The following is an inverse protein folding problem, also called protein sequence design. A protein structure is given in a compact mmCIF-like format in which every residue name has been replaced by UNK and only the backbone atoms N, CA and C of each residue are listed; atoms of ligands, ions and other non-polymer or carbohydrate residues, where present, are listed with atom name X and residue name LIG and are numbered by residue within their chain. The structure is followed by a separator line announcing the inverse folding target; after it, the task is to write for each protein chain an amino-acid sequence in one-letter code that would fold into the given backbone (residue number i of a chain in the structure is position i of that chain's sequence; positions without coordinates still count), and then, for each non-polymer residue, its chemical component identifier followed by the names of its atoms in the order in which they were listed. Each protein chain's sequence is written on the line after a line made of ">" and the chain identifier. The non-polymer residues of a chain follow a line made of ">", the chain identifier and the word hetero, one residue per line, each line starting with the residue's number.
data_IF_219249947527
#
_entry.id   IF_219249947527
#
_cell.length_a   1.000
_cell.length_b   1.000
_cell.length_c   1.000
_cell.angle_alpha   90.00
_cell.angle_beta   90.00
_cell.angle_gamma   90.00
#
_symmetry.space_group_name_H-M   'P 1'
#
loop_
_entity.id
_entity.type
_entity.pdbx_description
1 polymer ?
#
# COMPACT_ATOMS: atom_id res chain seq x y z
N UNK A 1 33.66 7.35 3.14
CA UNK A 1 32.14 6.87 3.45
C UNK A 1 31.44 8.84 3.23
N UNK A 2 30.46 8.60 2.23
CA UNK A 2 29.56 10.05 2.51
C UNK A 2 28.45 9.71 2.76
N UNK A 3 27.73 10.54 3.29
CA UNK A 3 26.14 10.90 3.73
C UNK A 3 25.40 12.06 3.23
N UNK A 4 24.82 11.44 2.46
CA UNK A 4 23.60 12.55 1.32
C UNK A 4 22.26 12.64 2.32
N UNK A 5 21.94 13.86 2.57
CA UNK A 5 21.00 14.02 3.36
C UNK A 5 19.51 14.69 2.19
N UNK A 6 18.99 13.66 1.82
CA UNK A 6 17.69 14.03 1.12
C UNK A 6 16.37 14.59 1.11
N UNK A 7 16.17 15.74 0.72
CA UNK A 7 15.11 16.99 1.14
C UNK A 7 14.50 16.97 0.17
N UNK A 8 12.70 17.10 0.68
CA UNK A 8 12.33 17.92 -0.30
C UNK A 8 11.31 19.54 0.42
N UNK A 9 12.26 20.69 0.04
CA UNK A 9 12.02 21.75 0.67
C UNK A 9 12.66 21.51 2.12
N UNK A 10 12.62 21.93 3.03
CA UNK A 10 12.87 21.99 4.56
C UNK A 10 12.68 20.54 4.99
N UNK A 11 11.55 20.05 4.19
CA UNK A 11 11.41 18.20 5.14
C UNK A 11 12.59 17.34 4.77
N UNK A 12 12.70 17.04 5.93
CA UNK A 12 14.11 15.80 6.09
C UNK A 12 13.45 14.48 5.64
N UNK A 13 13.84 14.13 4.13
CA UNK A 13 13.48 12.52 3.83
C UNK A 13 14.03 11.07 4.23
N UNK A 14 15.21 11.22 3.54
CA UNK A 14 15.77 10.06 4.33
C UNK A 14 17.32 11.07 4.32
N UNK A 15 18.38 9.98 4.71
CA UNK A 15 19.81 9.82 4.46
C UNK A 15 20.02 8.73 3.66
N UNK A 16 21.69 8.82 2.79
CA UNK A 16 21.75 8.03 1.95
C UNK A 16 23.16 8.24 1.97
N UNK A 17 23.49 6.62 2.11
CA UNK A 17 25.49 6.66 2.69
C UNK A 17 25.43 6.14 1.22
N UNK A 18 27.00 6.08 0.66
CA UNK A 18 27.45 5.86 -0.84
C UNK A 18 29.02 6.62 -0.71
N UNK A 19 29.75 6.61 -1.63
CA UNK A 19 31.20 6.90 -2.00
C UNK A 19 31.35 8.04 -2.43
N UNK A 20 32.56 8.59 -3.13
CA UNK A 20 33.02 9.41 -4.03
C UNK A 20 33.18 9.08 -5.13
N UNK A 21 33.11 7.21 -5.53
CA UNK A 21 33.18 7.22 -6.98
C UNK A 21 32.31 6.76 -7.50
N UNK A 22 31.27 6.83 -6.72
CA UNK A 22 29.63 6.60 -8.31
C UNK A 22 29.17 7.86 -8.83
N UNK A 23 28.71 7.25 -10.07
CA UNK A 23 28.75 8.10 -11.12
C UNK A 23 27.56 8.81 -10.54
N UNK A 24 27.28 10.26 -10.28
CA UNK A 24 25.94 10.79 -10.23
C UNK A 24 24.54 10.03 -11.18
N UNK A 25 24.28 10.31 -11.99
CA UNK A 25 23.31 9.16 -12.51
C UNK A 25 22.64 8.19 -11.78
N UNK A 26 24.00 7.07 -11.21
CA UNK A 26 23.31 5.73 -10.40
C UNK A 26 23.40 5.73 -9.12
N UNK A 27 23.52 7.04 -8.69
CA UNK A 27 23.47 7.49 -7.00
C UNK A 27 22.02 8.42 -7.27
N UNK A 28 21.26 9.04 -8.48
CA UNK A 28 20.24 9.66 -8.66
C UNK A 28 18.96 8.48 -8.82
N UNK A 29 19.59 7.33 -9.91
CA UNK A 29 18.62 6.35 -9.71
C UNK A 29 18.43 5.40 -8.40
N UNK A 30 19.24 5.54 -7.61
CA UNK A 30 19.41 4.69 -6.35
C UNK A 30 18.48 5.85 -5.89
N UNK A 31 18.80 6.66 -5.40
CA UNK A 31 17.59 7.75 -4.66
C UNK A 31 16.68 8.01 -4.91
N UNK A 32 16.00 8.29 -6.32
CA UNK A 32 14.60 8.14 -6.44
C UNK A 32 13.77 6.74 -6.31
N UNK A 33 14.98 5.62 -6.76
CA UNK A 33 14.28 4.54 -6.20
C UNK A 33 13.63 3.62 -4.95
N UNK A 34 14.87 4.82 -3.92
CA UNK A 34 14.40 4.58 -2.44
C UNK A 34 13.20 5.64 -2.33
N UNK A 35 12.76 7.44 -2.48
CA UNK A 35 12.24 7.91 -2.43
C UNK A 35 10.68 7.35 -3.15
N UNK A 36 10.97 6.80 -4.66
CA UNK A 36 9.38 6.03 -5.07
C UNK A 36 8.83 4.90 -4.26
N UNK A 37 9.76 4.34 -3.05
CA UNK A 37 9.80 3.39 -2.73
C UNK A 37 9.09 3.26 -1.33
N UNK A 38 9.35 4.36 -0.56
CA UNK A 38 9.07 5.13 0.63
C UNK A 38 7.51 5.22 0.38
N UNK A 39 6.94 6.34 -0.71
CA UNK A 39 5.91 6.41 -1.07
C UNK A 39 4.88 5.07 -1.62
N UNK A 40 5.47 4.50 -1.87
CA UNK A 40 4.62 3.13 -2.19
C UNK A 40 3.95 2.60 -1.40
N UNK A 41 5.24 2.26 -0.07
CA UNK A 41 4.77 1.76 1.03
C UNK A 41 3.75 2.79 1.95
N UNK A 42 3.96 3.95 2.10
CA UNK A 42 2.67 5.33 1.98
C UNK A 42 1.19 4.71 1.70
N UNK A 43 1.06 4.42 0.04
CA UNK A 43 0.14 4.46 -0.46
C UNK A 43 -0.37 3.14 -0.73
N UNK A 44 0.31 1.69 -0.40
CA UNK A 44 -0.16 0.82 -0.05
C UNK A 44 -0.68 0.32 1.40
N UNK A 45 -0.31 0.83 2.69
CA UNK A 45 -0.82 1.36 3.89
C UNK A 45 -1.97 2.12 3.77
N UNK A 46 -2.32 3.45 3.01
CA UNK A 46 -3.16 3.78 3.33
C UNK A 46 -4.83 3.02 2.43
N UNK A 47 -4.59 2.08 1.28
CA UNK A 47 -5.49 1.23 0.47
C UNK A 47 -5.58 0.22 1.78
N UNK A 48 -4.78 -0.88 2.16
CA UNK A 48 -4.18 -1.69 3.42
C UNK A 48 -5.85 -1.32 4.79
N UNK A 49 -5.89 0.16 4.98
CA UNK A 49 -6.31 0.85 6.31
C UNK A 49 -7.91 0.23 5.81
N UNK A 50 -8.36 0.94 4.77
CA UNK A 50 -9.79 0.24 3.84
C UNK A 50 -9.93 -0.94 3.91
N UNK A 51 -9.00 -2.18 4.12
CA UNK A 51 -9.05 -3.29 3.07
C UNK A 51 -9.37 -3.81 4.29
N UNK A 52 -8.29 -3.20 5.62
CA UNK A 52 -9.14 -3.84 7.26
C UNK A 52 -10.08 -3.46 7.55
N UNK A 53 -10.56 -1.93 7.19
CA UNK A 53 -12.66 -1.97 7.03
C UNK A 53 -13.16 -2.61 7.00
N UNK A 54 -13.47 -2.53 5.83
CA UNK A 54 -14.10 -2.67 4.61
C UNK A 54 -14.17 -3.99 3.70
N UNK A 55 -13.16 -4.62 3.42
CA UNK A 55 -13.23 -5.79 2.01
C UNK A 55 -12.44 -5.47 1.25
N UNK A 56 -12.70 -6.05 0.27
CA UNK A 56 -12.16 -5.79 -1.07
C UNK A 56 -12.23 -4.84 -2.09
N UNK A 57 -11.97 -4.07 -3.26
CA UNK A 57 -12.12 -3.50 -3.87
C UNK A 57 -13.09 -3.91 -4.77
N UNK A 58 -14.54 -3.46 -5.20
CA UNK A 58 -15.29 -3.27 -5.52
C UNK A 58 -15.23 -3.12 -7.18
N UNK A 59 -15.77 -4.30 -8.06
CA UNK A 59 -15.49 -4.18 -9.28
C UNK A 59 -16.07 -2.61 -9.99
N UNK A 60 -15.15 -2.21 -11.21
CA UNK A 60 -15.22 -0.97 -11.64
C UNK A 60 -16.44 -0.02 -11.88
N UNK A 61 -17.57 -1.00 -12.06
CA UNK A 61 -18.88 -0.81 -12.93
C UNK A 61 -19.37 -0.77 -11.63
N UNK A 62 -19.11 -1.24 -10.40
CA UNK A 62 -19.96 -1.02 -9.22
C UNK A 62 -19.67 0.02 -8.71
N UNK A 63 -18.22 0.25 -8.51
CA UNK A 63 -18.00 1.55 -7.43
C UNK A 63 -19.14 2.70 -7.71
N UNK A 64 -18.81 3.49 -6.13
CA UNK A 64 -20.11 4.69 -6.87
C UNK A 64 -21.73 4.33 -6.68
N UNK A 65 -21.70 3.25 -6.86
CA UNK A 65 -23.23 2.54 -7.28
C UNK A 65 -24.46 2.55 -6.15
N UNK A 66 -25.53 2.82 -5.88
CA UNK A 66 -25.94 2.39 -4.33
C UNK A 66 -26.94 0.73 -4.80
N UNK A 67 -26.66 0.17 -3.45
CA UNK A 67 -27.58 -0.78 -3.16
C UNK A 67 -28.46 -1.04 -4.63
N UNK A 68 -29.91 -0.37 -4.90
CA UNK A 68 -30.69 -0.09 -5.38
C UNK A 68 -30.32 -0.23 -7.34
N UNK A 69 -29.15 1.00 -7.47
CA UNK A 69 -28.73 0.76 -8.49
C UNK A 69 -28.06 -0.58 -9.03
N UNK A 70 -27.21 -1.44 -8.18
CA UNK A 70 -26.96 -2.40 -8.29
C UNK A 70 -27.56 -3.48 -8.65
N UNK A 71 -28.83 -3.69 -7.93
CA UNK A 71 -30.14 -4.19 -8.27
C UNK A 71 -30.65 -4.50 -9.62
N UNK A 72 -31.32 -3.11 -9.87
CA UNK A 72 -31.68 -2.51 -11.03
C UNK A 72 -30.93 -3.05 -12.80
N UNK A 73 -29.86 -2.96 -12.23
CA UNK A 73 -28.57 -3.15 -13.83
C UNK A 73 -27.79 -4.31 -12.99
N UNK A 74 -28.83 -5.71 -12.12
CA UNK A 74 -28.56 -6.79 -12.26
C UNK A 74 -26.44 -6.86 -11.77
N UNK A 75 -25.96 -6.19 -11.51
CA UNK A 75 -24.45 -6.35 -11.20
C UNK A 75 -24.25 -7.10 -10.21
N UNK A 76 -23.05 -8.35 -9.99
CA UNK A 76 -22.64 -9.01 -9.43
C UNK A 76 -21.21 -8.60 -8.77
N UNK A 77 -20.92 -8.58 -8.01
CA UNK A 77 -19.60 -8.64 -7.12
C UNK A 77 -18.92 -9.98 -7.41
N UNK A 78 -18.31 -10.88 -8.68
CA UNK A 78 -17.80 -11.63 -9.18
C UNK A 78 -16.26 -12.66 -7.79
N UNK A 79 -15.79 -11.33 -7.64
CA UNK A 79 -14.84 -11.63 -6.65
C UNK A 79 -15.41 -11.61 -5.00
N UNK A 80 -16.50 -11.31 -4.50
CA UNK A 80 -17.07 -10.93 -2.88
C UNK A 80 -16.66 -13.00 -3.07
N UNK A 81 -16.87 -13.94 -3.38
CA UNK A 81 -16.86 -15.28 -3.53
C UNK A 81 -15.41 -15.84 -3.20
N UNK A 82 -14.72 -15.09 -3.84
CA UNK A 82 -13.05 -15.62 -4.55
C UNK A 82 -12.12 -14.83 -3.63
N UNK A 83 -12.28 -13.34 -3.19
CA UNK A 83 -11.65 -13.11 -2.13
C UNK A 83 -12.31 -13.21 -0.85
N UNK A 84 -12.32 -14.34 -0.02
CA UNK A 84 -12.89 -14.03 1.25
C UNK A 84 -11.60 -13.98 1.89
N UNK A 85 -11.77 -13.15 2.96
CA UNK A 85 -10.60 -12.90 3.94
C UNK A 85 -10.84 -14.44 5.01
N UNK A 86 -9.00 -14.93 5.52
CA UNK A 86 -9.35 -16.05 6.42
C UNK A 86 -10.09 -15.82 7.77
N UNK A 87 -10.46 -16.71 7.59
CA UNK A 87 -11.64 -16.72 8.79
C UNK A 87 -12.66 -16.25 8.65
N UNK A 88 -13.23 -16.05 7.55
CA UNK A 88 -14.39 -15.39 6.97
C UNK A 88 -13.97 -13.53 7.39
N UNK A 89 -16.05 -13.38 7.09
CA UNK A 89 -15.86 -11.45 6.64
C UNK A 89 -16.45 -11.45 8.20
N UNK A 90 -16.84 -9.86 8.41
CA UNK A 90 -17.78 -9.67 9.14
C UNK A 90 -18.34 -7.83 8.25
N UNK A 91 -19.65 -8.07 8.16
CA UNK A 91 -19.79 -6.73 7.21
C UNK A 91 -19.79 -5.51 8.26
N UNK A 92 -18.99 -4.72 7.36
CA UNK A 92 -19.05 -3.51 7.68
C UNK A 92 -18.88 -2.38 5.97
N UNK A 93 -20.18 -1.63 6.03
CA UNK A 93 -20.53 -1.42 4.33
C UNK A 93 -19.32 0.01 4.42
N UNK A 94 -18.43 0.39 2.99
CA UNK A 94 -18.18 1.35 3.20
C UNK A 94 -18.95 2.48 2.71
N UNK A 95 -19.00 3.41 3.01
CA UNK A 95 -19.77 4.61 3.25
C UNK A 95 -19.60 5.75 1.74
N UNK A 96 -17.88 5.17 1.18
CA UNK A 96 -18.05 5.91 -0.53
C UNK A 96 -18.03 4.79 -1.56
N UNK A 97 -18.81 3.44 -0.71
CA UNK A 97 -19.35 2.57 -1.97
C UNK A 97 -18.06 1.77 -3.24
N UNK A 98 -16.87 2.44 -2.16
CA UNK A 98 -15.66 1.38 -3.25
C UNK A 98 -15.23 0.12 -2.73
N UNK A 99 -15.73 -0.35 -1.66
CA UNK A 99 -14.90 -1.50 -0.95
C UNK A 99 -16.37 -2.54 -1.02
N UNK A 100 -16.78 -4.20 -1.33
CA UNK A 100 -17.91 -4.58 -1.04
C UNK A 100 -18.38 -4.82 0.47
N UNK A 101 -17.68 -4.27 1.47
CA UNK A 101 -17.90 -4.14 3.05
C UNK A 101 -17.83 -5.60 4.20
N UNK A 102 -17.57 -6.35 3.12
CA UNK A 102 -16.88 -7.73 3.63
C UNK A 102 -15.37 -7.88 4.50
N UNK A 103 -15.61 -6.86 5.45
CA UNK A 103 -14.30 -6.53 5.97
C UNK A 103 -13.94 -7.76 6.58
N UNK A 104 -12.53 -8.29 7.23
CA UNK A 104 -11.80 -9.03 7.74
C UNK A 104 -12.25 -9.36 8.94
N UNK A 105 -12.29 -10.18 9.76
CA UNK A 105 -12.67 -10.70 11.06
C UNK A 105 -11.38 -9.75 12.17
N UNK A 106 -11.93 -9.53 13.32
CA UNK A 106 -10.83 -8.53 14.23
C UNK A 106 -9.26 -8.71 14.26
N UNK A 107 -9.23 -10.39 14.58
CA UNK A 107 -7.77 -11.13 14.26
C UNK A 107 -7.00 -10.44 12.96
N UNK A 108 -7.73 -10.63 11.61
CA UNK A 108 -6.99 -10.36 10.77
C UNK A 108 -7.18 -9.25 10.41
N UNK A 109 -8.16 -7.88 10.80
CA UNK A 109 -8.14 -6.82 10.87
C UNK A 109 -6.68 -6.68 11.15
N UNK A 110 -6.24 -6.66 12.91
CA UNK A 110 -5.12 -6.82 13.74
C UNK A 110 -3.64 -7.10 12.96
N UNK A 111 -3.67 -8.33 12.20
CA UNK A 111 -2.63 -8.34 11.34
C UNK A 111 -2.16 -7.33 10.02
N UNK A 112 -3.02 -7.31 9.39
CA UNK A 112 -2.59 -5.57 8.71
C UNK A 112 -2.69 -4.46 9.24
N UNK A 113 -3.09 -4.34 10.28
CA UNK A 113 -3.29 -2.69 11.27
C UNK A 113 -1.58 -2.69 11.62
N UNK A 114 -1.17 -3.82 12.38
CA UNK A 114 0.30 -3.80 12.94
C UNK A 114 1.44 -3.62 12.39
N UNK A 115 1.00 -4.58 10.63
CA UNK A 115 2.17 -4.94 10.23
C UNK A 115 1.95 -3.92 8.86
N UNK A 116 1.06 -2.86 8.76
CA UNK A 116 0.95 -1.43 8.03
C UNK A 116 2.36 -0.64 9.08
N UNK A 117 1.27 -0.58 10.50
CA UNK A 117 2.59 0.08 11.71
C UNK A 117 3.89 0.07 11.34
N UNK A 118 4.43 -1.33 11.77
CA UNK A 118 5.76 -1.84 10.85
C UNK A 118 6.22 -1.31 9.88
N UNK A 119 5.69 -1.60 8.78
CA UNK A 119 6.26 -1.29 7.11
C UNK A 119 6.68 0.27 7.08
N UNK A 120 5.46 1.31 8.11
CA UNK A 120 5.77 2.43 8.26
C UNK A 120 7.00 2.89 9.08
N UNK A 121 6.79 2.42 10.03
CA UNK A 121 8.60 2.53 10.95
C UNK A 121 9.84 2.28 10.27
N UNK A 122 9.42 1.32 9.05
CA UNK A 122 10.51 1.06 8.72
C UNK A 122 11.53 1.55 7.48
N UNK A 123 9.86 2.76 6.58
CA UNK A 123 10.18 3.40 6.20
C UNK A 123 10.66 4.73 6.28
N UNK A 124 10.19 5.41 7.64
CA UNK A 124 9.90 6.27 8.32
C UNK A 124 10.81 7.70 7.83
N UNK A 125 10.45 8.94 7.77
CA UNK A 125 11.11 10.14 7.30
C UNK A 125 11.93 10.56 8.79
N UNK A 126 11.89 10.02 10.29
CA UNK A 126 11.82 10.10 11.57
C UNK A 126 13.27 9.65 11.20
N UNK A 127 13.73 8.51 10.92
CA UNK A 127 14.79 7.78 10.52
C UNK A 127 15.87 8.94 10.20
N UNK A 128 15.67 10.00 9.50
CA UNK A 128 17.06 10.83 9.21
C UNK A 128 17.24 11.35 10.16
N UNK A 129 16.42 11.55 11.09
CA UNK A 129 17.21 12.53 12.43
C UNK A 129 17.57 11.44 13.27
N UNK A 130 17.15 10.47 12.97
CA UNK A 130 18.03 9.38 14.14
C UNK A 130 19.70 8.90 13.70
N UNK A 131 20.01 9.96 12.69
CA UNK A 131 21.00 9.16 11.67
C UNK A 131 21.39 7.82 10.81
N UNK A 132 20.02 7.01 10.65
CA UNK A 132 19.86 5.90 9.95
C UNK A 132 19.60 6.39 8.81
N UNK A 133 20.49 5.47 7.76
CA UNK A 133 20.36 5.38 6.31
C UNK A 133 19.23 4.49 5.81
N UNK A 134 18.85 4.99 4.63
CA UNK A 134 17.66 3.99 3.90
C UNK A 134 18.42 3.64 3.06
N UNK A 135 17.83 2.27 2.28
CA UNK A 135 17.95 1.49 1.59
C UNK A 135 17.38 1.33 0.76
N UNK A 136 17.40 0.52 -0.40
CA UNK A 136 16.46 -0.21 -1.47
C UNK A 136 16.04 -1.26 -0.40
N UNK A 137 16.50 -2.08 0.01
CA UNK A 137 16.64 -3.37 0.37
C UNK A 137 15.48 -3.20 1.93
N UNK A 138 15.59 -2.32 2.63
CA UNK A 138 14.93 -2.01 3.15
C UNK A 138 13.56 -1.78 3.22
N UNK A 139 13.52 -0.64 2.40
CA UNK A 139 12.47 -0.52 1.45
C UNK A 139 11.42 -1.82 0.85
N UNK A 140 12.12 -2.84 0.41
CA UNK A 140 11.79 -3.89 -0.46
C UNK A 140 11.34 -4.77 0.62
N UNK A 141 11.69 -5.23 1.57
CA UNK A 141 11.70 -5.79 3.07
C UNK A 141 9.93 -5.11 3.68
N UNK A 142 10.09 -3.72 3.63
CA UNK A 142 8.94 -2.96 4.21
C UNK A 142 7.61 -3.55 2.99
N UNK A 143 8.02 -3.38 1.74
CA UNK A 143 6.73 -4.38 0.81
C UNK A 143 6.63 -5.52 0.91
N UNK A 144 7.25 -6.31 1.05
CA UNK A 144 7.39 -7.77 1.46
C UNK A 144 6.87 -7.84 2.81
N UNK A 145 6.54 -7.68 3.81
CA UNK A 145 5.80 -7.79 4.73
C UNK A 145 4.60 -7.73 4.50
N UNK A 146 4.08 -6.29 4.16
CA UNK A 146 3.02 -5.78 3.74
C UNK A 146 2.48 -6.95 2.40
N UNK A 147 3.00 -7.17 1.65
CA UNK A 147 2.80 -8.69 1.12
C UNK A 147 2.40 -9.85 1.90
N UNK A 148 3.24 -10.30 2.50
CA UNK A 148 3.08 -11.28 3.83
C UNK A 148 1.44 -11.22 4.28
N UNK A 149 1.12 -10.43 4.96
CA UNK A 149 0.00 -10.06 5.27
C UNK A 149 -1.29 -10.16 4.82
N UNK A 150 -1.06 -9.68 3.47
CA UNK A 150 -2.34 -9.79 2.50
C UNK A 150 -2.06 -11.04 2.30
N UNK A 151 -1.06 -11.68 1.72
CA UNK A 151 -1.63 -13.82 1.61
C UNK A 151 -2.06 -13.92 2.77
N UNK A 152 -1.53 -13.35 4.13
CA UNK A 152 -2.32 -14.62 5.49
C UNK A 152 -3.98 -14.12 5.44
N UNK A 153 -4.21 -12.84 5.31
CA UNK A 153 -5.85 -12.33 5.32
C UNK A 153 -6.27 -12.70 3.94
N UNK A 154 -5.70 -12.70 3.03
CA UNK A 154 -6.29 -13.37 1.59
C UNK A 154 -5.66 -14.17 0.83
N UNK A 155 -5.83 -15.30 1.30
CA UNK A 155 -4.57 -16.34 0.80
C UNK A 155 -4.88 -16.50 -0.98
N UNK A 156 -6.18 -16.39 -0.91
CA UNK A 156 -7.02 -16.30 -2.89
C UNK A 156 -6.17 -15.03 -3.62
N UNK A 157 -5.40 -14.30 -3.13
CA UNK A 157 -4.93 -13.00 -3.32
C UNK A 157 -6.25 -12.22 -3.49
N UNK A 158 -5.75 -10.76 -3.39
CA UNK A 158 -7.22 -9.71 -3.86
C UNK A 158 -7.53 -9.85 -5.45
N UNK A 159 -8.42 -9.07 -5.34
CA UNK A 159 -9.06 -8.86 -7.02
C UNK A 159 -8.01 -8.16 -8.10
N UNK A 160 -8.13 -8.48 -8.90
CA UNK A 160 -6.74 -7.56 -9.97
C UNK A 160 -6.80 -6.08 -9.99
N UNK A 161 -7.93 -5.85 -9.67
CA UNK A 161 -8.17 -4.40 -10.26
C UNK A 161 -8.36 -3.84 -8.30
N UNK A 162 -8.21 -4.64 -7.32
CA UNK A 162 -7.91 -3.93 -6.45
C UNK A 162 -6.58 -3.00 -6.32
N UNK A 163 -6.49 -2.08 -5.45
CA UNK A 163 -5.01 -0.87 -5.96
C UNK A 163 -3.83 -1.65 -5.45
N UNK A 164 -3.95 -2.13 -3.85
CA UNK A 164 -3.02 -3.12 -3.37
C UNK A 164 -2.18 -3.92 -4.49
N UNK A 165 -2.60 -4.77 -4.65
CA UNK A 165 -2.40 -5.92 -5.84
C UNK A 165 -1.81 -5.32 -6.87
N UNK A 166 -2.58 -4.32 -7.54
CA UNK A 166 -1.78 -3.26 -8.52
C UNK A 166 -0.43 -2.80 -8.21
N UNK A 167 -0.41 -2.20 -7.06
CA UNK A 167 0.99 -2.27 -6.44
C UNK A 167 1.96 -3.37 -5.98
N UNK A 168 1.25 -4.22 -5.71
CA UNK A 168 2.55 -5.15 -5.52
C UNK A 168 2.71 -5.57 -6.45
N UNK A 169 2.19 -5.93 -7.82
CA UNK A 169 2.39 -6.34 -9.16
C UNK A 169 3.20 -5.11 -9.94
N UNK A 170 3.22 -4.17 -10.03
CA UNK A 170 3.92 -2.47 -10.63
C UNK A 170 2.96 -2.70 -11.56
N UNK A 171 1.38 -2.61 -11.74
CA UNK A 171 0.67 -2.02 -12.42
C UNK A 171 -0.63 -1.23 -12.14
N UNK A 172 0.39 -0.42 -11.06
CA UNK A 172 -0.68 0.59 -10.93
C UNK A 172 -0.73 1.77 -12.05
N UNK A 173 -1.29 2.87 -12.28
CA UNK A 173 -1.78 3.79 -12.67
C UNK A 173 -1.69 5.18 -11.96
N UNK A 174 -0.42 5.72 -11.75
CA UNK A 174 -0.43 7.17 -11.25
C UNK A 174 -0.37 7.95 -12.08
N UNK A 175 -0.69 8.28 -13.34
CA UNK A 175 -1.01 9.05 -14.33
C UNK A 175 -2.27 10.06 -13.73
N UNK A 176 -1.77 11.84 -13.58
CA UNK A 176 -2.93 12.00 -13.37
C UNK A 176 -3.31 12.45 -11.96
N UNK A 177 -2.11 11.22 -10.79
CA UNK A 177 -2.37 11.48 -9.50
C UNK A 177 -1.24 12.29 -9.18
N UNK A 178 -1.83 13.58 -8.06
CA UNK A 178 -0.76 14.22 -7.61
C UNK A 178 -0.85 12.96 -5.85
N UNK A 179 0.35 12.66 -6.12
CA UNK A 179 1.21 11.97 -4.74
C UNK A 179 1.23 13.33 -4.12
N UNK A 180 -0.02 13.18 -3.09
CA UNK A 180 0.00 14.90 -2.11
C UNK A 180 1.45 15.29 -1.88
N UNK A 181 1.59 15.67 -2.51
CA UNK A 181 3.24 17.04 -1.82
C UNK A 181 3.60 17.03 -0.46
#
# INVERSE_FOLDING_TARGET
>A
MVKLHIKKGDESRFLYETTVDIPIDDLMKDAVAIYNGQLKVERICADMDFLAKHGTMLPPNMVGLTDDQIVDLKLKDEWADKCVPSGGFVENKDQLGRRNGNAPNEKMAEVLTKTMQEAKDMVSKKLAKQGVCMTQAKVKEAIDILRGAVMIVYPMNLPPHDPIRMEFENTEDLEGTQVCY
#
